data_IF_759326855964
#
_entry.id   IF_759326855964
#
_cell.length_a   1.000
_cell.length_b   1.000
_cell.length_c   1.000
_cell.angle_alpha   90.00
_cell.angle_beta   90.00
_cell.angle_gamma   90.00
#
_symmetry.space_group_name_H-M   'P 1'
#
loop_
_entity.id
_entity.type
_entity.pdbx_description
1 polymer ?
#
# COMPACT_ATOMS: atom_id res chain seq x y z
N UNK A 1 -0.61 -25.02 3.06
CA UNK A 1 -0.50 -24.40 4.70
C UNK A 1 -0.62 -22.97 4.91
N UNK A 2 -1.13 -22.44 5.93
CA UNK A 2 -1.16 -20.94 5.98
C UNK A 2 0.18 -20.64 6.71
N UNK A 3 0.66 -19.13 6.44
CA UNK A 3 1.90 -18.55 7.54
C UNK A 3 1.64 -18.67 8.76
N UNK A 4 2.10 -18.40 9.73
CA UNK A 4 1.95 -17.47 10.65
C UNK A 4 2.86 -16.22 10.87
N UNK A 5 2.21 -14.85 10.82
CA UNK A 5 2.24 -14.06 10.64
C UNK A 5 0.99 -13.50 11.78
N UNK A 6 1.68 -13.02 12.65
CA UNK A 6 1.39 -12.32 13.96
C UNK A 6 0.13 -11.03 13.81
N UNK A 7 -1.44 -11.07 13.83
CA UNK A 7 -1.93 -9.70 13.86
C UNK A 7 -1.28 -8.92 14.58
N UNK A 8 -1.40 -7.52 14.16
CA UNK A 8 -0.62 -6.39 14.68
C UNK A 8 0.55 -5.95 14.62
N UNK A 9 1.22 -6.91 13.24
CA UNK A 9 2.10 -6.56 12.82
C UNK A 9 1.97 -5.13 12.18
N UNK A 10 3.37 -4.61 11.76
CA UNK A 10 3.44 -2.91 11.47
C UNK A 10 4.14 -2.72 10.28
N UNK A 11 3.67 -1.95 9.19
CA UNK A 11 4.77 -1.60 8.44
C UNK A 11 4.42 -0.08 8.20
N UNK A 12 5.35 0.63 7.68
CA UNK A 12 5.43 1.75 6.98
C UNK A 12 6.16 2.43 6.46
N UNK A 13 5.88 3.71 5.32
CA UNK A 13 6.43 4.48 4.22
C UNK A 13 6.21 5.47 3.92
N UNK A 14 7.20 6.17 3.32
CA UNK A 14 6.51 7.71 3.83
C UNK A 14 7.61 8.64 2.03
N UNK A 15 6.77 9.13 1.75
CA UNK A 15 7.30 10.25 0.97
C UNK A 15 7.07 12.19 0.77
N UNK A 16 7.94 12.63 0.14
CA UNK A 16 7.93 14.02 0.61
C UNK A 16 7.25 14.27 -1.30
N UNK A 17 6.14 14.99 -1.15
CA UNK A 17 5.08 15.20 -2.28
C UNK A 17 5.84 16.00 -3.47
N UNK A 18 6.08 15.59 -4.29
CA UNK A 18 6.76 16.34 -5.27
C UNK A 18 5.74 16.45 -6.98
N UNK A 19 6.16 16.94 -7.69
CA UNK A 19 4.99 17.20 -8.79
C UNK A 19 4.65 15.99 -9.55
N UNK A 20 5.34 14.71 -9.73
CA UNK A 20 5.54 13.81 -10.31
C UNK A 20 4.16 12.86 -8.96
N UNK A 21 3.82 13.61 -8.18
CA UNK A 21 2.81 12.59 -6.98
C UNK A 21 1.34 13.45 -7.13
N UNK A 22 1.54 14.73 -8.36
CA UNK A 22 0.69 15.40 -7.94
C UNK A 22 -0.48 15.05 -9.31
N UNK A 23 -1.98 15.54 -8.79
CA UNK A 23 -2.89 15.25 -10.18
C UNK A 23 -2.34 16.42 -11.20
N UNK A 24 -1.77 18.05 -10.74
CA UNK A 24 -0.97 18.47 -12.17
C UNK A 24 -0.23 17.60 -12.97
N UNK A 25 0.55 16.68 -12.84
CA UNK A 25 1.43 15.71 -13.63
C UNK A 25 0.70 14.87 -14.91
N UNK A 26 -0.62 14.35 -13.78
CA UNK A 26 -1.29 13.73 -15.32
C UNK A 26 -2.06 14.81 -16.22
N UNK A 27 -2.67 15.92 -15.89
CA UNK A 27 -2.98 17.08 -16.67
C UNK A 27 -3.09 18.43 -15.79
N UNK A 28 -2.74 19.05 -16.80
CA UNK A 28 -1.77 20.38 -16.62
C UNK A 28 -3.30 21.36 -16.02
N UNK A 29 -4.47 20.82 -16.26
CA UNK A 29 -5.34 22.26 -15.89
C UNK A 29 -5.78 21.65 -14.45
N UNK A 30 -5.38 20.42 -13.46
CA UNK A 30 -5.51 20.07 -12.13
C UNK A 30 -4.74 20.55 -11.37
N UNK A 31 -5.31 20.87 -10.18
CA UNK A 31 -4.08 21.25 -8.82
C UNK A 31 -2.88 20.98 -8.87
N UNK A 32 -1.93 21.08 -8.39
CA UNK A 32 -1.10 20.32 -7.82
C UNK A 32 -1.19 20.11 -5.91
N UNK A 33 -1.84 18.75 -6.02
CA UNK A 33 -2.31 18.36 -4.82
C UNK A 33 -2.06 17.05 -5.26
N UNK A 34 -1.65 16.40 -3.89
CA UNK A 34 -0.87 14.59 -4.21
C UNK A 34 -2.24 13.75 -4.64
N UNK A 35 -1.98 13.01 -5.24
CA UNK A 35 -3.16 12.18 -6.48
C UNK A 35 -3.58 10.67 -5.63
N UNK A 36 -4.45 10.38 -5.31
CA UNK A 36 -5.22 9.26 -4.89
C UNK A 36 -4.64 8.02 -5.22
N UNK A 37 -4.12 8.00 -6.49
CA UNK A 37 -3.04 6.76 -6.82
C UNK A 37 -1.53 6.48 -6.25
N UNK A 38 -1.69 7.54 -5.80
CA UNK A 38 -0.22 7.56 -5.39
C UNK A 38 -0.09 7.88 -3.79
N UNK A 39 -1.24 8.17 -2.96
CA UNK A 39 -1.72 7.87 -1.69
C UNK A 39 -1.90 6.21 -1.58
N UNK A 40 -2.66 5.47 -2.33
CA UNK A 40 -2.83 4.08 -2.24
C UNK A 40 -1.32 3.76 -2.79
N UNK A 41 -0.49 4.15 -3.53
CA UNK A 41 0.68 3.30 -3.48
C UNK A 41 1.54 3.35 -2.61
N UNK A 42 1.69 4.51 -1.76
CA UNK A 42 2.41 4.61 -0.33
C UNK A 42 1.83 3.33 0.57
N UNK A 43 0.29 3.34 0.62
CA UNK A 43 0.13 2.27 1.17
C UNK A 43 0.04 1.44 1.29
N UNK A 44 -0.04 0.94 0.15
CA UNK A 44 0.38 -0.67 -0.35
C UNK A 44 1.85 -0.69 0.09
N UNK A 45 3.06 0.54 -0.40
CA UNK A 45 4.45 -0.53 -0.14
C UNK A 45 4.13 -0.45 1.83
N UNK A 46 3.29 0.49 2.68
CA UNK A 46 3.76 0.22 4.33
C UNK A 46 3.01 -1.53 4.36
N UNK A 47 2.20 -1.65 3.70
CA UNK A 47 1.61 -2.73 4.12
C UNK A 47 2.45 -4.23 3.41
N UNK A 48 2.95 -3.75 2.22
CA UNK A 48 4.13 -4.96 1.55
C UNK A 48 4.87 -4.93 3.01
N UNK A 49 5.64 -3.60 3.54
CA UNK A 49 7.17 -3.50 4.44
C UNK A 49 6.87 -4.82 5.66
N UNK A 50 5.62 -4.55 6.17
CA UNK A 50 5.12 -5.00 6.92
C UNK A 50 4.94 -6.57 6.76
N UNK A 51 5.13 -7.34 5.59
CA UNK A 51 4.96 -8.19 5.19
C UNK A 51 6.24 -9.33 5.18
N UNK A 52 7.17 -8.08 4.45
CA UNK A 52 8.75 -8.87 4.43
C UNK A 52 9.57 -9.98 4.98
N UNK A 53 9.49 -9.39 6.57
CA UNK A 53 9.83 -10.48 7.32
C UNK A 53 9.23 -11.77 7.50
N UNK A 54 8.37 -12.27 6.78
CA UNK A 54 7.36 -13.46 7.01
C UNK A 54 7.21 -13.86 5.51
N UNK A 55 8.35 -13.39 4.39
CA UNK A 55 7.63 -14.09 3.51
C UNK A 55 9.63 -15.35 3.17
N UNK A 56 9.00 -16.50 2.28
CA UNK A 56 10.14 -17.08 2.42
C UNK A 56 11.05 -16.67 0.96
N UNK A 57 12.06 -17.69 0.58
CA UNK A 57 12.80 -17.00 -0.47
C UNK A 57 12.06 -17.75 -1.97
N UNK A 58 12.28 -16.14 -2.72
CA UNK A 58 11.32 -16.58 -3.94
C UNK A 58 9.40 -16.28 -3.68
N UNK A 59 9.39 -15.57 -2.20
CA UNK A 59 7.95 -15.16 -2.24
C UNK A 59 7.81 -13.79 -2.26
N UNK A 60 6.47 -13.25 -2.93
CA UNK A 60 6.62 -11.70 -2.71
C UNK A 60 5.09 -11.46 -2.26
N UNK A 61 4.81 -10.22 -1.59
CA UNK A 61 3.50 -9.97 -1.16
C UNK A 61 2.99 -9.08 -2.32
N UNK A 62 1.35 -9.08 -2.88
CA UNK A 62 0.67 -8.24 -4.12
C UNK A 62 -0.09 -8.07 -3.25
N UNK A 63 -1.00 -6.76 -3.72
CA UNK A 63 -2.02 -6.36 -3.46
C UNK A 63 -3.14 -6.51 -4.52
N UNK A 64 -4.33 -7.20 -3.26
CA UNK A 64 -5.74 -7.86 -4.41
C UNK A 64 -6.69 -7.03 -4.18
N UNK A 65 -6.52 -6.12 -2.98
CA UNK A 65 -7.86 -5.72 -2.86
C UNK A 65 -7.64 -3.95 -1.93
N UNK A 66 -8.42 -2.93 -2.45
CA UNK A 66 -8.38 -2.00 -1.89
C UNK A 66 -9.24 -1.41 -1.73
N UNK A 67 -9.90 -0.58 -0.81
CA UNK A 67 -11.15 0.29 -0.13
C UNK A 67 -9.99 1.37 0.87
N UNK A 68 -10.09 2.65 0.55
CA UNK A 68 -9.68 3.52 0.85
C UNK A 68 -10.19 4.89 0.75
N UNK A 69 -10.43 5.81 1.44
CA UNK A 69 -11.13 7.42 1.55
C UNK A 69 -9.66 8.00 1.25
N UNK A 70 -9.54 9.12 0.41
CA UNK A 70 -8.88 10.63 0.56
C UNK A 70 -9.55 11.25 0.60
N UNK A 71 -9.18 11.96 2.44
CA UNK A 71 -10.35 12.97 2.81
C UNK A 71 -9.57 14.02 2.88
N UNK A 72 -8.64 14.11 2.82
CA UNK A 72 -7.82 15.69 2.70
C UNK A 72 -6.42 15.86 1.51
N UNK A 73 -6.56 17.09 1.31
CA UNK A 73 -5.74 17.49 0.34
C UNK A 73 -4.02 17.55 1.17
N UNK A 74 -3.13 17.40 -0.02
CA UNK A 74 -2.05 17.67 0.05
C UNK A 74 -1.04 18.08 -0.70
N UNK A 75 -0.10 18.70 -0.31
CA UNK A 75 0.52 19.76 -1.68
C UNK A 75 2.39 19.62 -1.76
N UNK A 76 2.89 20.28 -2.34
CA UNK A 76 4.39 19.55 -2.85
C UNK A 76 4.86 20.14 -1.48
N UNK A 77 6.14 19.03 -1.30
CA UNK A 77 6.86 19.69 -0.36
C UNK A 77 6.11 19.13 1.23
N UNK A 78 5.25 18.88 1.05
CA UNK A 78 4.78 17.93 2.23
C UNK A 78 5.55 17.05 2.74
N UNK A 79 5.26 16.33 3.67
CA UNK A 79 5.87 14.51 3.73
C UNK A 79 4.88 14.03 4.40
N UNK A 80 4.40 12.93 3.41
CA UNK A 80 3.27 11.94 4.25
C UNK A 80 4.10 10.80 4.52
N UNK A 81 3.31 9.97 5.41
CA UNK A 81 3.77 9.16 6.30
C UNK A 81 2.34 8.31 6.20
N UNK A 82 2.49 6.53 6.08
CA UNK A 82 1.66 5.75 5.88
C UNK A 82 1.79 4.67 6.96
N UNK A 83 0.72 4.08 7.74
CA UNK A 83 0.94 2.88 8.51
C UNK A 83 0.45 2.38 7.77
N UNK A 84 0.18 0.67 7.79
CA UNK A 84 -0.40 -0.69 7.72
C UNK A 84 0.13 -1.50 9.18
N UNK A 85 -1.27 -1.81 9.66
CA UNK A 85 -1.14 -2.59 10.68
C UNK A 85 -2.37 -3.94 10.13
N UNK A 86 -1.79 -5.29 10.44
CA UNK A 86 -2.03 -6.11 10.57
C UNK A 86 -3.36 -6.66 10.68
N UNK A 87 -4.70 -6.48 10.82
CA UNK A 87 -6.10 -6.73 11.09
C UNK A 87 -6.78 -7.85 11.59
N UNK A 88 -6.36 -8.58 9.83
CA UNK A 88 -6.88 -9.79 10.13
C UNK A 88 -6.19 -10.90 8.78
N UNK A 89 -6.26 -12.06 9.09
CA UNK A 89 -6.10 -13.28 7.90
C UNK A 89 -6.94 -14.39 7.95
N UNK A 90 -6.58 -14.47 6.71
CA UNK A 90 -7.17 -16.32 6.43
C UNK A 90 -6.16 -16.82 5.79
N UNK A 91 -6.16 -17.93 5.32
CA UNK A 91 -4.48 -18.82 4.62
C UNK A 91 -4.86 -17.95 3.16
N UNK A 92 -5.19 -17.49 2.69
CA UNK A 92 -4.48 -16.49 1.33
C UNK A 92 -4.46 -15.06 1.80
N UNK A 93 -5.33 -14.66 2.23
CA UNK A 93 -5.17 -13.14 2.26
C UNK A 93 -5.07 -12.43 3.57
N UNK A 94 -4.20 -11.30 3.74
CA UNK A 94 -3.85 -10.43 4.85
C UNK A 94 -4.59 -9.09 4.75
N UNK A 95 -5.22 -9.29 5.58
CA UNK A 95 -5.82 -7.35 5.63
C UNK A 95 -5.28 -6.90 6.39
N UNK A 96 -4.78 -5.36 5.63
CA UNK A 96 -4.54 -4.65 6.63
C UNK A 96 -4.78 -3.04 6.33
N UNK A 97 -4.80 -2.48 7.52
CA UNK A 97 -5.99 -1.10 8.16
C UNK A 97 -4.62 -0.34 8.23
N UNK A 98 -4.76 0.33 7.28
CA UNK A 98 -4.15 1.37 6.71
C UNK A 98 -4.32 2.81 6.50
N UNK A 99 -3.42 3.84 7.33
CA UNK A 99 -3.91 5.24 7.55
C UNK A 99 -2.37 6.30 6.42
N UNK A 100 -2.74 7.29 6.47
CA UNK A 100 -1.99 8.42 5.68
C UNK A 100 -2.14 9.66 6.52
N UNK A 101 -0.96 10.26 6.48
CA UNK A 101 -0.99 11.50 7.48
C UNK A 101 0.06 12.29 6.65
N UNK A 102 -0.09 13.73 6.79
CA UNK A 102 0.41 14.75 5.96
C UNK A 102 1.40 15.59 6.97
N UNK A 103 1.37 15.06 8.69
CA UNK A 103 1.57 16.00 9.62
C UNK A 103 0.69 16.94 9.84
N UNK A 104 -0.21 17.88 9.72
CA UNK A 104 -1.07 18.26 9.51
C UNK A 104 -2.76 17.50 10.07
N UNK A 105 -2.84 16.62 9.47
CA UNK A 105 -4.15 15.59 9.68
C UNK A 105 -3.75 14.11 8.93
N UNK A 106 -4.74 13.29 9.51
CA UNK A 106 -4.99 12.18 8.20
C UNK A 106 -5.60 12.44 7.18
N UNK A 107 -5.08 12.43 5.99
CA UNK A 107 -5.47 12.47 4.70
C UNK A 107 -5.86 11.46 4.43
N UNK A 108 -5.84 9.95 4.43
CA UNK A 108 -6.65 8.97 4.08
C UNK A 108 -6.50 7.74 5.11
N UNK A 109 -7.71 7.01 4.89
CA UNK A 109 -7.59 5.72 5.55
C UNK A 109 -8.28 4.51 5.18
N UNK A 110 -8.16 3.21 5.41
CA UNK A 110 -8.82 2.00 4.94
C UNK A 110 -8.29 0.65 5.18
N UNK A 111 -8.58 0.06 4.21
CA UNK A 111 -7.65 -1.27 4.32
C UNK A 111 -7.11 -1.53 2.80
N UNK A 112 -6.11 -2.76 2.85
CA UNK A 112 -5.51 -2.91 1.71
C UNK A 112 -5.54 -4.64 1.69
N UNK A 113 -5.70 -5.24 1.12
CA UNK A 113 -5.62 -6.59 1.16
C UNK A 113 -4.26 -7.62 0.26
N UNK A 114 -3.28 -8.23 0.94
CA UNK A 114 -2.20 -8.62 0.17
C UNK A 114 -2.60 -10.00 0.01
N UNK A 115 -1.75 -10.39 -0.91
CA UNK A 115 -1.34 -12.27 -1.26
C UNK A 115 0.30 -12.40 -1.05
N UNK A 116 0.05 -13.20 -0.63
CA UNK A 116 1.94 -14.18 -0.83
C UNK A 116 1.20 -14.97 -2.11
N UNK A 117 2.61 -14.93 -3.19
CA UNK A 117 2.82 -15.35 -4.03
C UNK A 117 4.00 -15.77 -4.28
N UNK A 118 4.14 -16.71 -5.75
CA UNK A 118 6.02 -17.30 -5.67
C UNK A 118 5.59 -16.71 -7.39
N UNK A 119 6.27 -15.73 -7.62
CA UNK A 119 6.06 -15.41 -8.91
C UNK A 119 6.38 -16.17 -10.23
N UNK A 120 7.46 -17.11 -9.80
CA UNK A 120 8.12 -18.50 -10.58
C UNK A 120 6.85 -19.53 -11.27
N UNK A 121 6.20 -19.58 -9.85
CA UNK A 121 4.79 -20.49 -9.84
C UNK A 121 3.40 -19.53 -11.06
N UNK A 122 3.59 -18.74 -10.88
CA UNK A 122 2.39 -17.56 -11.45
C UNK A 122 3.11 -17.76 -12.93
N UNK A 123 4.01 -17.46 -13.00
CA UNK A 123 4.67 -17.05 -14.57
C UNK A 123 4.52 -18.24 -14.94
N UNK A 124 4.79 -19.73 -14.46
CA UNK A 124 4.16 -21.32 -15.08
C UNK A 124 3.15 -21.68 -15.54
N UNK A 125 1.95 -21.05 -14.11
CA UNK A 125 0.64 -21.16 -14.52
C UNK A 125 0.05 -19.99 -15.83
N UNK A 126 0.98 -19.24 -16.09
CA UNK A 126 0.41 -18.40 -16.94
C UNK A 126 1.02 -18.98 -18.28
N UNK A 127 1.80 -19.49 -18.20
CA UNK A 127 2.17 -19.83 -19.86
C UNK A 127 1.71 -21.08 -20.33
N UNK A 128 1.19 -21.69 -19.40
CA UNK A 128 0.06 -22.93 -19.82
C UNK A 128 -1.28 -22.71 -19.96
N UNK A 129 -1.93 -21.52 -19.97
CA UNK A 129 -2.95 -21.04 -20.25
C UNK A 129 -3.10 -20.85 -21.64
#
# INVERSE_FOLDING_TARGET
>A
MAKKVPLGIRGQAEETVEHKHTLNHHHDKLPAIYSTPNMIGLMEWAAANAMLPFLDEGEISVGTAINVEHRAPTTIGDLVKTEAVLESHNERFYIFRVTAHNGKAEIGRGTVTRAIVNPAKVAERHAKR
#
